data_IF_005266943438
#
_entry.id   IF_005266943438
#
_cell.length_a   1.000
_cell.length_b   1.000
_cell.length_c   1.000
_cell.angle_alpha   90.00
_cell.angle_beta   90.00
_cell.angle_gamma   90.00
#
_symmetry.space_group_name_H-M   'P 1'
#
loop_
_entity.id
_entity.type
_entity.pdbx_description
1 polymer ?
#
# COMPACT_ATOMS: atom_id res chain seq x y z
N UNK A 1 8.12 22.79 -15.31
CA UNK A 1 7.25 22.11 -14.28
C UNK A 1 6.37 21.59 -15.47
N UNK A 2 5.91 21.44 -16.46
CA UNK A 2 5.44 20.44 -17.21
C UNK A 2 5.84 18.87 -17.05
N UNK A 3 7.08 19.23 -17.57
CA UNK A 3 7.58 18.22 -17.16
C UNK A 3 8.06 17.63 -16.02
N UNK A 4 7.57 17.95 -14.94
CA UNK A 4 7.87 17.28 -13.42
C UNK A 4 6.07 16.75 -13.55
N UNK A 5 5.46 17.72 -14.07
CA UNK A 5 3.51 17.06 -13.84
C UNK A 5 3.92 15.43 -14.27
N UNK A 6 4.42 15.41 -15.94
CA UNK A 6 3.85 14.90 -16.99
C UNK A 6 4.62 13.30 -16.25
N UNK A 7 5.74 13.48 -15.54
CA UNK A 7 6.26 12.61 -14.52
C UNK A 7 6.10 11.81 -13.57
N UNK A 8 5.29 13.05 -12.86
CA UNK A 8 4.27 12.21 -11.68
C UNK A 8 2.70 11.77 -12.03
N UNK A 9 2.76 12.17 -13.19
CA UNK A 9 1.66 11.44 -13.50
C UNK A 9 1.33 10.09 -14.29
N UNK A 10 2.62 9.54 -15.16
CA UNK A 10 3.54 8.57 -15.01
C UNK A 10 3.54 7.45 -13.98
N UNK A 11 4.13 8.09 -13.07
CA UNK A 11 3.86 7.53 -11.63
C UNK A 11 2.75 7.14 -11.16
N UNK A 12 1.98 7.80 -10.91
CA UNK A 12 0.78 8.12 -10.66
C UNK A 12 -0.22 6.49 -11.57
N UNK A 13 -0.42 6.47 -12.79
CA UNK A 13 -0.81 5.89 -13.83
C UNK A 13 0.16 4.13 -13.20
N UNK A 14 1.06 3.94 -13.10
CA UNK A 14 1.83 3.00 -13.04
C UNK A 14 1.39 2.48 -11.23
N UNK A 15 1.30 3.35 -10.52
CA UNK A 15 0.56 3.15 -9.38
C UNK A 15 -0.82 2.43 -8.87
N UNK A 16 -1.59 2.53 -10.34
CA UNK A 16 -3.03 2.20 -10.39
C UNK A 16 -2.72 0.06 -10.21
N UNK A 17 -1.94 -0.01 -11.22
CA UNK A 17 -1.29 -1.80 -11.15
C UNK A 17 -0.45 -2.18 -10.10
N UNK A 18 0.01 -1.36 -9.98
CA UNK A 18 1.01 -1.48 -8.46
C UNK A 18 0.40 -1.74 -7.24
N UNK A 19 -0.62 -0.91 -6.92
CA UNK A 19 -1.91 -0.74 -5.75
C UNK A 19 -2.45 -2.51 -6.32
N UNK A 20 -3.01 -2.43 -7.06
CA UNK A 20 -3.59 -4.00 -7.77
C UNK A 20 -2.53 -4.95 -7.10
N UNK A 21 -1.68 -5.09 -7.33
CA UNK A 21 -0.72 -6.10 -6.56
C UNK A 21 -0.25 -6.61 -5.88
N UNK A 22 -0.07 -5.27 -5.03
CA UNK A 22 -0.20 -4.74 -3.53
C UNK A 22 -1.42 -5.42 -2.49
N UNK A 23 -2.86 -4.92 -3.17
CA UNK A 23 -3.53 -5.40 -2.51
C UNK A 23 -3.71 -6.83 -2.30
N UNK A 24 -3.71 -7.56 -3.79
CA UNK A 24 -3.38 -8.97 -3.97
C UNK A 24 -2.48 -9.61 -3.20
N UNK A 25 -1.51 -9.16 -2.77
CA UNK A 25 -0.71 -9.94 -1.52
C UNK A 25 -0.94 -9.50 -0.49
N UNK A 26 -1.64 -8.67 -0.35
CA UNK A 26 -2.32 -8.24 1.85
C UNK A 26 -3.12 -8.95 1.70
N UNK A 27 -4.24 -9.60 0.60
CA UNK A 27 -5.22 -10.18 0.74
C UNK A 27 -4.69 -11.86 0.80
N UNK A 28 -3.50 -12.09 0.38
CA UNK A 28 -3.45 -13.44 0.39
C UNK A 28 -2.10 -13.32 1.64
N UNK A 29 -1.63 -13.03 1.96
CA UNK A 29 -0.80 -13.09 3.31
C UNK A 29 -1.75 -13.00 4.44
N UNK A 30 -2.45 -12.28 4.80
CA UNK A 30 -3.59 -11.82 5.98
C UNK A 30 -3.92 -13.37 6.45
N UNK A 31 -4.40 -14.01 5.53
CA UNK A 31 -5.14 -15.67 6.33
C UNK A 31 -3.93 -16.67 6.53
N UNK A 32 -2.83 -16.18 5.73
CA UNK A 32 -1.81 -16.63 6.61
C UNK A 32 -1.13 -16.48 8.23
N UNK A 33 -1.29 -15.77 8.12
CA UNK A 33 -0.61 -14.89 9.35
C UNK A 33 -1.96 -15.21 10.44
N UNK A 34 -3.01 -15.35 10.22
CA UNK A 34 -4.08 -15.20 11.26
C UNK A 34 -4.35 -16.94 11.31
N UNK A 35 -3.49 -17.86 10.63
CA UNK A 35 -4.03 -19.22 11.32
C UNK A 35 -3.45 -20.07 10.28
N UNK A 36 -3.33 -20.20 8.95
CA UNK A 36 -2.81 -20.47 7.68
C UNK A 36 -1.55 -20.91 7.28
N UNK A 37 -0.62 -20.20 8.62
CA UNK A 37 0.87 -19.86 7.96
C UNK A 37 1.33 -20.90 7.48
N UNK A 38 2.17 -20.98 6.25
CA UNK A 38 3.07 -21.93 5.37
C UNK A 38 4.60 -21.36 5.63
N UNK A 39 5.85 -22.53 5.07
CA UNK A 39 6.80 -22.14 5.02
C UNK A 39 7.48 -21.39 4.99
N UNK A 40 6.01 -20.33 3.69
CA UNK A 40 7.25 -19.24 2.53
C UNK A 40 6.22 -18.14 3.40
N UNK A 41 5.65 -18.10 4.15
CA UNK A 41 4.79 -16.92 4.71
C UNK A 41 5.15 -15.73 4.79
N UNK A 42 6.80 -16.04 5.95
CA UNK A 42 7.32 -14.86 6.45
C UNK A 42 8.31 -14.20 5.02
N UNK A 43 8.59 -14.97 4.32
CA UNK A 43 8.78 -14.46 2.64
C UNK A 43 8.31 -13.72 1.91
N UNK A 44 6.81 -14.39 2.02
CA UNK A 44 5.84 -13.76 1.03
C UNK A 44 5.30 -12.11 2.02
N UNK A 45 5.26 -12.26 3.34
CA UNK A 45 5.11 -11.05 4.05
C UNK A 45 5.94 -10.14 3.91
N UNK A 46 7.68 -10.25 3.91
CA UNK A 46 8.27 -9.26 3.38
C UNK A 46 8.29 -8.97 2.56
N UNK A 47 7.85 -9.25 1.22
CA UNK A 47 7.76 -9.32 -0.54
C UNK A 47 6.46 -8.15 0.10
N UNK A 48 5.43 -8.45 0.60
CA UNK A 48 4.01 -7.37 0.96
C UNK A 48 4.70 -6.27 1.46
N UNK A 49 5.42 -6.25 2.40
CA UNK A 49 6.00 -5.03 3.12
C UNK A 49 6.90 -4.46 2.21
N UNK A 50 7.84 -4.69 0.91
CA UNK A 50 8.37 -3.90 0.58
C UNK A 50 7.52 -3.49 -0.73
N UNK A 51 6.25 -3.72 -1.18
CA UNK A 51 5.51 -3.13 -1.84
C UNK A 51 4.54 -2.53 -1.12
N UNK A 52 4.64 -2.41 0.04
CA UNK A 52 3.75 -1.22 0.41
C UNK A 52 4.47 -0.15 0.90
N UNK A 53 6.48 -0.47 1.07
CA UNK A 53 7.27 0.91 0.85
C UNK A 53 7.17 1.58 -0.65
N UNK A 54 7.30 0.49 -1.22
CA UNK A 54 7.56 1.05 -2.79
C UNK A 54 6.06 1.96 -3.06
N UNK A 55 4.66 1.35 -2.86
CA UNK A 55 3.39 2.37 -3.30
C UNK A 55 3.53 3.62 -2.18
N UNK A 56 4.01 3.71 -1.02
CA UNK A 56 4.38 4.86 -0.10
C UNK A 56 5.17 5.68 -0.98
N UNK A 57 6.15 5.45 -1.27
CA UNK A 57 7.17 6.26 -2.32
C UNK A 57 6.22 6.97 -3.63
N UNK A 58 5.34 5.98 -3.98
CA UNK A 58 4.83 6.17 -5.10
C UNK A 58 3.96 7.43 -4.49
N UNK A 59 2.73 7.47 -3.53
CA UNK A 59 2.39 8.35 -2.96
C UNK A 59 2.65 9.27 -2.70
N UNK A 60 4.30 9.59 -1.94
CA UNK A 60 5.06 10.93 -1.90
C UNK A 60 4.94 11.48 -2.47
N UNK A 61 5.23 10.77 -4.06
CA UNK A 61 6.01 11.69 -5.27
C UNK A 61 4.75 12.48 -6.00
N UNK A 62 3.79 12.24 -5.81
CA UNK A 62 2.52 11.91 -6.61
C UNK A 62 1.23 12.85 -5.45
N UNK A 63 1.29 12.62 -4.54
CA UNK A 63 0.46 13.28 -3.56
C UNK A 63 0.02 15.03 -4.15
N UNK A 64 0.58 15.93 -4.51
CA UNK A 64 0.24 16.73 -5.09
C UNK A 64 -0.49 17.19 -5.80
N UNK A 65 -0.75 15.86 -7.31
CA UNK A 65 -1.46 15.80 -7.72
C UNK A 65 -3.02 15.39 -7.35
N UNK A 66 -2.95 14.47 -6.23
CA UNK A 66 -4.17 14.05 -5.57
C UNK A 66 -4.72 14.81 -4.57
N UNK A 67 -4.18 15.99 -4.42
CA UNK A 67 -4.58 17.17 -3.54
C UNK A 67 -6.26 17.58 -4.03
N UNK A 68 -6.96 17.41 -2.81
CA UNK A 68 -8.50 17.50 -3.48
C UNK A 68 -9.08 16.66 -4.09
N UNK A 69 -8.67 15.66 -4.74
CA UNK A 69 -9.11 14.69 -5.16
C UNK A 69 -10.01 13.48 -4.08
N UNK A 70 -10.77 12.36 -4.95
CA UNK A 70 -11.45 12.00 -4.04
C UNK A 70 -11.38 10.28 -4.67
N UNK A 71 -11.62 9.43 -3.30
CA UNK A 71 -11.48 9.58 -1.94
C UNK A 71 -10.16 10.16 -1.37
N UNK A 72 -10.01 10.71 -0.66
CA UNK A 72 -8.85 11.41 0.52
C UNK A 72 -8.28 10.01 0.47
N UNK A 73 -6.91 10.31 0.78
CA UNK A 73 -5.94 9.08 1.09
C UNK A 73 -5.22 9.32 2.60
N UNK A 74 -5.17 8.45 3.41
CA UNK A 74 -4.78 8.84 4.40
C UNK A 74 -3.62 7.72 4.68
N UNK A 75 -2.49 7.89 4.70
CA UNK A 75 -1.40 7.18 4.73
C UNK A 75 -0.65 7.35 6.28
N UNK A 76 -1.01 7.79 7.21
CA UNK A 76 -0.69 7.43 8.04
C UNK A 76 -0.75 6.37 9.45
N UNK A 77 -1.91 6.22 9.45
CA UNK A 77 -2.38 5.38 11.24
C UNK A 77 -1.93 3.95 10.48
N UNK A 78 -2.17 2.89 9.42
CA UNK A 78 -1.67 1.72 9.16
C UNK A 78 0.05 1.92 9.11
N UNK A 79 0.32 2.50 8.30
CA UNK A 79 1.70 2.14 8.07
C UNK A 79 2.31 2.89 9.57
N UNK A 80 2.21 3.23 10.45
CA UNK A 80 3.01 3.57 11.55
C UNK A 80 2.61 1.98 12.11
N UNK A 81 1.30 1.95 12.49
CA UNK A 81 1.20 0.37 13.42
C UNK A 81 1.52 -1.01 12.49
N UNK A 82 1.71 -1.04 11.14
CA UNK A 82 2.36 -1.91 10.42
C UNK A 82 4.55 -2.08 10.96
N UNK A 83 4.91 -0.59 11.20
CA UNK A 83 5.88 -0.80 11.22
C UNK A 83 6.32 -1.07 13.31
N UNK A 84 5.33 -0.72 13.63
CA UNK A 84 5.17 -1.38 15.22
C UNK A 84 5.04 -2.99 15.31
N UNK A 85 4.36 -3.23 14.59
CA UNK A 85 3.92 -4.69 14.12
C UNK A 85 4.90 -6.00 14.13
N UNK A 86 5.92 -5.18 12.97
CA UNK A 86 6.95 -5.90 12.20
C UNK A 86 7.97 -5.74 13.47
N UNK A 87 8.49 -5.27 14.34
CA UNK A 87 9.00 -5.86 15.51
C UNK A 87 8.69 -6.40 15.88
N UNK A 88 7.35 -6.68 16.41
CA UNK A 88 6.85 -7.71 17.11
C UNK A 88 7.34 -9.77 16.46
N UNK A 89 6.63 -10.47 17.68
CA UNK A 89 6.75 -11.99 16.96
C UNK A 89 4.96 -11.93 16.93
N UNK A 90 4.61 -11.23 17.15
CA UNK A 90 3.19 -11.69 16.97
C UNK A 90 2.47 -11.42 15.41
N UNK A 91 1.96 -12.53 15.12
CA UNK A 91 1.77 -12.66 13.60
C UNK A 91 -0.05 -12.22 13.34
N UNK A 92 -0.54 -12.34 14.75
CA UNK A 92 -2.22 -11.76 14.52
C UNK A 92 -2.10 -10.25 14.29
N UNK A 93 -1.13 -9.38 14.95
CA UNK A 93 -0.86 -7.61 15.17
C UNK A 93 -0.29 -7.67 13.78
N UNK A 94 0.81 -8.34 13.31
CA UNK A 94 1.05 -7.98 11.61
C UNK A 94 -0.25 -8.22 10.62
N UNK A 95 -1.26 -8.45 10.98
CA UNK A 95 -2.51 -8.82 10.13
C UNK A 95 -3.31 -8.13 9.80
N UNK A 96 -3.26 -7.50 11.10
CA UNK A 96 -4.31 -6.62 11.66
C UNK A 96 -3.83 -5.07 11.24
N UNK A 97 -2.73 -4.74 10.92
CA UNK A 97 -1.92 -3.87 10.50
C UNK A 97 -1.87 -3.67 9.52
N UNK A 98 -1.46 -5.11 8.58
CA UNK A 98 -1.92 -5.01 6.86
C UNK A 98 -3.35 -4.63 6.39
N UNK A 99 -4.44 -4.88 7.59
CA UNK A 99 -5.70 -4.20 7.16
C UNK A 99 -6.02 -3.14 7.17
N UNK A 100 -5.21 -2.69 7.44
CA UNK A 100 -5.19 -0.92 7.92
C UNK A 100 -4.66 -0.24 6.66
N UNK A 101 -3.34 -0.66 6.77
CA UNK A 101 -2.61 -0.71 5.50
C UNK A 101 -3.36 -0.69 4.38
N UNK A 102 -3.95 -1.81 4.25
CA UNK A 102 -4.83 -1.91 2.98
C UNK A 102 -6.03 -1.05 2.26
N UNK A 103 -6.50 -0.42 3.71
CA UNK A 103 -7.40 0.89 3.60
C UNK A 103 -6.85 2.16 2.30
N UNK A 104 -5.43 2.71 3.22
CA UNK A 104 -5.03 2.95 2.60
C UNK A 104 -4.10 2.61 0.99
N UNK A 105 -4.22 1.78 0.75
CA UNK A 105 -3.24 1.41 -0.74
C UNK A 105 -4.73 1.44 -1.65
N UNK A 106 -5.79 0.79 -1.08
CA UNK A 106 -7.13 1.00 -1.89
C UNK A 106 -7.83 2.41 -2.13
N UNK A 107 -7.33 3.25 -1.17
CA UNK A 107 -7.86 5.30 -1.57
C UNK A 107 -6.86 5.34 -2.70
N UNK A 108 -5.54 5.17 -2.13
CA UNK A 108 -4.61 5.74 -2.94
C UNK A 108 -4.65 5.22 -4.42
N UNK A 109 -5.25 3.52 -5.18
CA UNK A 109 -5.78 3.27 -6.35
C UNK A 109 -6.95 3.86 -6.57
N UNK A 110 -8.06 4.21 -5.82
CA UNK A 110 -8.98 4.69 -6.07
C UNK A 110 -9.05 6.20 -6.49
N UNK A 111 -7.78 7.14 -5.87
CA UNK A 111 -7.83 8.49 -6.22
C UNK A 111 -6.73 8.04 -7.57
N UNK A 112 -5.95 7.72 -7.84
CA UNK A 112 -5.14 7.70 -8.67
C UNK A 112 -6.37 7.65 -10.45
N UNK A 113 -6.72 6.34 -10.09
CA UNK A 113 -8.06 6.05 -11.09
C UNK A 113 -8.40 7.14 -11.87
N UNK A 114 -8.91 7.96 -10.36
CA UNK A 114 -9.60 9.56 -10.93
C UNK A 114 -9.05 10.58 -11.47
N UNK A 115 -8.04 10.39 -11.00
CA UNK A 115 -6.89 11.94 -11.37
C UNK A 115 -6.25 11.34 -13.11
N UNK A 116 -5.90 10.03 -12.88
CA UNK A 116 -5.46 9.53 -14.39
C UNK A 116 -6.24 9.01 -15.36
N UNK A 117 -8.03 9.83 -15.05
CA UNK A 117 -9.07 8.93 -16.65
C UNK A 117 -8.49 9.78 -17.68
#
# INVERSE_FOLDING_TARGET
MEDMKKEQLEVLNEAKGYCTNVLHCIDTVVPELKGDKKDDTDEYLRMTVDGVNVALEMYNATRGLMAGAQPAVDEAEGNKELSAALKSSDDSAKADALIKVRVFIAQFKDCAEAVCK
#
